data_IF_038706726525
#
_entry.id   IF_038706726525
#
_cell.length_a   1.000
_cell.length_b   1.000
_cell.length_c   1.000
_cell.angle_alpha   90.00
_cell.angle_beta   90.00
_cell.angle_gamma   90.00
#
_symmetry.space_group_name_H-M   'P 1'
#
loop_
_entity.id
_entity.type
_entity.pdbx_description
1 polymer ?
#
# COMPACT_ATOMS: atom_id res chain seq x y z
N UNK A 1 -18.61 18.10 -7.29
CA UNK A 1 -17.50 16.92 -6.83
C UNK A 1 -16.34 17.39 -7.39
N UNK A 2 -15.37 18.83 -6.88
CA UNK A 2 -14.28 18.93 -7.43
C UNK A 2 -13.58 18.58 -6.51
N UNK A 3 -12.30 17.64 -7.19
CA UNK A 3 -11.26 17.43 -7.24
C UNK A 3 -10.24 18.40 -6.61
N UNK A 4 -10.53 19.46 -7.48
CA UNK A 4 -9.45 21.07 -7.55
C UNK A 4 -10.06 21.29 -6.37
N UNK A 5 -10.94 21.37 -5.57
CA UNK A 5 -11.20 22.28 -4.20
C UNK A 5 -10.83 21.10 -3.25
N UNK A 6 -10.48 20.07 -3.28
CA UNK A 6 -9.37 19.02 -2.31
C UNK A 6 -8.17 19.44 -2.70
N UNK A 7 -7.64 19.57 -3.55
CA UNK A 7 -5.98 20.12 -4.36
C UNK A 7 -5.16 21.72 -3.88
N UNK A 8 -6.21 22.21 -4.08
CA UNK A 8 -6.12 24.02 -4.06
C UNK A 8 -5.80 24.49 -2.63
N UNK A 9 -6.00 23.40 -1.21
CA UNK A 9 -5.71 24.16 0.02
C UNK A 9 -4.31 23.75 0.38
N UNK A 10 -3.74 22.73 -0.11
CA UNK A 10 -2.51 21.86 0.16
C UNK A 10 -1.43 23.11 -0.73
N UNK A 11 -1.08 24.10 -0.44
CA UNK A 11 0.08 24.79 -1.03
C UNK A 11 1.12 24.17 -2.10
N UNK A 12 0.73 23.40 -3.34
CA UNK A 12 1.84 22.51 -3.76
C UNK A 12 3.30 23.72 -3.85
N UNK A 13 4.29 24.31 -2.49
CA UNK A 13 5.49 24.54 -2.75
C UNK A 13 6.27 23.39 -3.13
N UNK A 14 6.11 22.35 -3.51
CA UNK A 14 7.28 21.66 -3.05
C UNK A 14 6.72 20.21 -4.46
N UNK A 15 5.66 20.20 -4.95
CA UNK A 15 4.91 19.16 -5.83
C UNK A 15 5.88 19.08 -7.06
N UNK A 16 5.87 17.82 -7.71
CA UNK A 16 6.28 17.83 -8.92
C UNK A 16 5.04 18.44 -10.22
N UNK A 17 5.08 19.65 -10.70
CA UNK A 17 4.55 20.65 -11.28
C UNK A 17 3.68 19.70 -12.79
N UNK A 18 4.54 18.98 -12.95
CA UNK A 18 4.16 17.88 -13.80
C UNK A 18 3.06 16.59 -13.61
N UNK A 19 3.19 16.14 -12.39
CA UNK A 19 2.09 15.30 -11.58
C UNK A 19 1.63 15.79 -10.17
N UNK A 20 1.02 16.47 -9.95
CA UNK A 20 0.51 17.15 -9.01
C UNK A 20 0.05 16.37 -7.74
N UNK A 21 -0.51 15.63 -8.56
CA UNK A 21 -1.41 14.10 -7.47
C UNK A 21 -0.61 12.88 -7.59
N UNK A 22 0.08 12.54 -8.54
CA UNK A 22 1.10 11.37 -8.51
C UNK A 22 -0.18 10.08 -7.75
N UNK A 23 -1.11 9.73 -8.52
CA UNK A 23 -1.93 8.46 -8.39
C UNK A 23 -1.02 6.98 -8.57
N UNK A 24 -0.72 6.71 -7.67
CA UNK A 24 -0.11 5.66 -7.14
C UNK A 24 -0.39 4.15 -7.11
N UNK A 25 -1.31 3.99 -6.22
CA UNK A 25 -2.25 3.12 -6.67
C UNK A 25 -4.08 3.51 -6.84
N UNK A 26 -4.48 2.01 -7.20
CA UNK A 26 -5.83 1.76 -7.69
C UNK A 26 -6.61 0.38 -6.98
N UNK A 27 -7.18 0.74 -5.90
CA UNK A 27 -7.80 -0.78 -5.33
C UNK A 27 -9.24 -0.58 -5.58
N UNK A 28 -10.10 -1.57 -6.76
CA UNK A 28 -11.10 -2.06 -7.02
C UNK A 28 -11.78 -2.44 -5.91
N UNK A 29 -13.08 -2.09 -5.05
CA UNK A 29 -14.12 -3.28 -4.35
C UNK A 29 -14.90 -4.24 -4.72
N UNK A 30 -14.65 -5.15 -4.26
CA UNK A 30 -15.32 -6.79 -4.92
C UNK A 30 -16.67 -6.94 -4.42
N UNK A 31 -16.57 -6.51 -3.34
CA UNK A 31 -17.97 -6.68 -2.52
C UNK A 31 -18.94 -5.61 -2.06
N UNK A 32 -19.98 -5.51 -1.97
CA UNK A 32 -20.92 -4.49 -1.22
C UNK A 32 -20.69 -4.64 0.35
N UNK A 33 -20.87 -3.21 1.45
CA UNK A 33 -20.32 -2.76 2.44
C UNK A 33 -21.84 -1.70 2.72
N UNK A 34 -21.57 -1.83 4.32
CA UNK A 34 -22.31 -0.73 4.61
C UNK A 34 -21.89 0.95 3.93
N UNK A 35 -20.24 1.08 3.57
CA UNK A 35 -19.62 2.06 3.44
C UNK A 35 -19.19 2.13 2.00
N UNK A 36 -19.21 1.12 1.14
CA UNK A 36 -19.21 1.19 -0.64
C UNK A 36 -19.52 -0.08 -1.37
N UNK A 37 -19.82 0.24 -2.42
CA UNK A 37 -20.29 -0.89 -3.11
C UNK A 37 -19.26 -1.80 -4.12
N UNK A 38 -19.82 -2.42 -4.53
CA UNK A 38 -18.95 -3.54 -5.90
C UNK A 38 -18.82 -2.66 -6.62
N UNK A 39 -17.86 -2.27 -7.12
CA UNK A 39 -16.88 -1.76 -8.39
C UNK A 39 -17.04 -0.08 -8.00
N UNK A 40 -17.24 0.08 -6.65
CA UNK A 40 -15.99 1.31 -6.05
C UNK A 40 -14.47 1.35 -6.17
N UNK A 41 -13.95 2.37 -5.78
CA UNK A 41 -12.50 2.80 -6.21
C UNK A 41 -11.80 3.51 -5.18
N UNK A 42 -10.81 2.38 -4.58
CA UNK A 42 -10.05 3.85 -3.81
C UNK A 42 -8.50 3.79 -4.66
N UNK A 43 -8.32 5.08 -4.52
CA UNK A 43 -7.19 5.66 -5.43
C UNK A 43 -6.42 6.58 -3.94
N UNK A 44 -5.29 6.03 -4.23
CA UNK A 44 -4.04 6.48 -3.40
C UNK A 44 -3.29 7.64 -4.51
N UNK A 45 -3.54 8.96 -3.79
CA UNK A 45 -2.86 9.95 -4.25
C UNK A 45 -1.50 10.41 -3.53
N UNK A 46 -0.82 10.70 -4.07
CA UNK A 46 0.99 10.45 -2.87
C UNK A 46 1.54 11.91 -2.80
N UNK A 47 1.14 12.73 -3.56
CA UNK A 47 1.68 13.74 -3.96
C UNK A 47 0.90 15.12 -2.45
N UNK A 48 -0.13 14.40 -2.56
CA UNK A 48 -0.97 15.45 -1.29
C UNK A 48 -1.37 14.94 -0.18
N UNK A 49 -1.19 13.38 -0.26
CA UNK A 49 -0.86 12.41 1.01
C UNK A 49 -2.50 12.13 0.70
N UNK A 50 -3.20 11.90 0.42
CA UNK A 50 -4.75 12.13 -0.15
C UNK A 50 -4.87 10.24 -0.14
N UNK A 51 -5.95 9.82 0.35
CA UNK A 51 -7.02 8.67 -0.26
C UNK A 51 -8.55 8.79 -0.23
N UNK A 52 -8.99 8.60 -1.06
CA UNK A 52 -10.36 9.02 -1.79
C UNK A 52 -11.07 7.29 -2.02
N UNK A 53 -12.67 7.38 -1.68
CA UNK A 53 -13.56 6.41 -2.49
C UNK A 53 -13.98 6.95 -3.50
N UNK A 54 -13.78 6.48 -4.86
CA UNK A 54 -14.50 6.90 -6.11
C UNK A 54 -15.54 5.72 -6.51
N UNK A 55 -16.98 6.54 -6.64
CA UNK A 55 -17.46 5.90 -7.06
C UNK A 55 -17.86 5.72 -8.91
N UNK A 56 -17.48 5.29 -9.76
CA UNK A 56 -17.65 4.98 -11.29
C UNK A 56 -19.18 5.27 -11.70
N UNK A 57 -19.87 4.24 -11.61
CA UNK A 57 -21.33 4.56 -11.87
C UNK A 57 -22.04 6.05 -11.46
N UNK A 58 -21.92 6.67 -10.80
CA UNK A 58 -22.15 8.17 -10.37
C UNK A 58 -21.19 9.50 -10.16
N UNK A 59 -20.36 8.75 -10.99
CA UNK A 59 -19.22 10.29 -11.31
C UNK A 59 -18.81 10.82 -9.82
N UNK A 60 -18.56 10.01 -8.46
CA UNK A 60 -18.51 10.77 -7.24
C UNK A 60 -17.73 10.51 -6.65
N UNK A 61 -17.14 11.04 -5.38
CA UNK A 61 -16.24 11.01 -4.98
C UNK A 61 -17.21 10.86 -3.37
N UNK A 62 -16.96 9.50 -2.68
CA UNK A 62 -18.07 9.28 -1.79
C UNK A 62 -17.40 9.30 -0.30
N UNK A 63 -16.30 9.18 -0.18
CA UNK A 63 -14.89 9.43 0.56
C UNK A 63 -14.17 10.17 0.50
N UNK A 64 -13.13 10.83 1.27
CA UNK A 64 -11.83 10.64 1.42
C UNK A 64 -11.11 11.48 2.22
N UNK A 65 -10.10 11.04 2.46
CA UNK A 65 -9.15 11.68 4.26
C UNK A 65 -7.37 11.70 3.63
N UNK A 66 -7.16 13.18 4.04
CA UNK A 66 -6.10 13.44 3.69
C UNK A 66 -4.84 12.86 5.27
N UNK A 67 -4.16 12.34 5.22
CA UNK A 67 -3.19 11.97 6.11
C UNK A 67 -4.01 11.36 7.01
N UNK A 68 -3.49 10.86 8.27
CA UNK A 68 -1.91 10.84 8.57
C UNK A 68 -0.54 10.15 8.00
N UNK A 69 -1.25 9.54 7.02
CA UNK A 69 -0.51 9.26 6.09
C UNK A 69 0.73 10.08 5.26
N UNK A 70 1.87 10.00 5.25
CA UNK A 70 2.70 10.87 4.34
C UNK A 70 3.60 9.89 3.01
N UNK A 71 3.48 10.30 1.84
CA UNK A 71 3.83 9.97 0.45
C UNK A 71 3.21 8.40 0.40
N UNK A 72 2.29 8.37 0.92
CA UNK A 72 1.80 6.62 1.32
C UNK A 72 1.59 5.93 -0.08
N UNK A 73 1.76 4.44 -0.04
CA UNK A 73 1.14 3.91 -1.35
C UNK A 73 0.25 2.69 -0.77
N UNK A 74 -0.40 1.76 -2.33
CA UNK A 74 -0.70 0.90 -1.40
C UNK A 74 -1.97 0.77 -0.64
N UNK A 75 -2.76 0.95 -1.22
CA UNK A 75 -3.93 0.58 -0.64
C UNK A 75 -5.01 -0.29 -0.44
N UNK A 76 -5.39 -0.83 0.67
CA UNK A 76 -5.94 -2.27 0.21
C UNK A 76 -7.41 -2.28 1.70
N UNK A 77 -8.26 -2.93 0.67
CA UNK A 77 -9.72 -3.37 1.49
C UNK A 77 -8.87 -4.86 2.19
N UNK A 78 -9.36 -4.59 3.50
CA UNK A 78 -9.11 -5.83 4.18
C UNK A 78 -10.52 -6.39 4.61
N UNK A 79 -11.21 -5.87 5.07
CA UNK A 79 -12.84 -6.11 5.19
C UNK A 79 -13.74 -5.26 5.07
N UNK A 80 -14.94 -5.85 5.59
CA UNK A 80 -16.28 -4.98 5.35
C UNK A 80 -16.30 -3.67 5.72
N UNK A 81 -15.48 -2.90 6.59
CA UNK A 81 -15.10 -1.54 7.47
C UNK A 81 -13.85 -1.13 6.74
N UNK A 82 -12.85 -2.06 6.80
CA UNK A 82 -11.72 -1.29 6.96
C UNK A 82 -10.41 -1.46 5.62
N UNK A 83 -9.84 -0.38 5.55
CA UNK A 83 -8.67 -0.19 4.35
C UNK A 83 -7.09 0.13 4.89
N UNK A 84 -6.27 -0.72 4.74
CA UNK A 84 -4.93 -0.93 5.30
C UNK A 84 -4.41 0.50 4.25
N UNK A 85 -3.41 1.22 4.28
CA UNK A 85 -2.71 2.28 3.81
C UNK A 85 -0.73 1.97 3.74
N UNK A 86 -0.13 1.59 2.69
CA UNK A 86 1.12 1.75 3.36
C UNK A 86 1.79 2.72 3.55
N UNK A 87 2.06 3.37 4.00
CA UNK A 87 2.72 4.45 4.93
C UNK A 87 4.70 4.78 4.90
N UNK A 88 4.73 5.23 3.92
CA UNK A 88 5.93 5.55 3.41
C UNK A 88 6.73 6.61 4.72
N UNK A 89 5.68 7.24 5.03
CA UNK A 89 6.48 8.15 6.39
C UNK A 89 7.62 8.89 6.29
N UNK A 90 8.02 10.02 5.33
CA UNK A 90 8.80 10.79 4.90
C UNK A 90 9.05 11.74 5.62
N UNK A 91 9.64 12.47 5.55
CA UNK A 91 9.90 13.52 6.51
C UNK A 91 9.70 14.68 5.69
N UNK A 92 10.61 14.35 4.19
CA UNK A 92 10.00 16.00 2.98
C UNK A 92 10.52 15.07 1.92
N UNK A 93 10.18 15.59 1.35
CA UNK A 93 9.87 16.00 -0.35
C UNK A 93 11.64 15.77 -0.76
N UNK A 94 11.94 16.55 -0.38
CA UNK A 94 13.96 16.83 -0.48
C UNK A 94 14.71 15.76 0.06
N UNK A 95 14.71 15.44 1.14
CA UNK A 95 15.55 14.31 1.26
C UNK A 95 15.24 13.12 1.10
N UNK A 96 13.78 12.53 1.05
CA UNK A 96 13.80 11.43 0.32
C UNK A 96 13.76 10.29 1.56
N UNK A 97 13.96 10.58 3.03
CA UNK A 97 14.22 9.61 4.27
C UNK A 97 12.87 9.44 5.22
N UNK A 98 13.15 8.36 5.06
CA UNK A 98 11.63 7.75 6.22
C UNK A 98 12.27 8.04 7.48
N UNK A 99 11.25 8.68 8.58
CA UNK A 99 11.55 8.86 9.64
C UNK A 99 11.90 8.12 10.56
N UNK A 100 11.42 7.13 11.38
CA UNK A 100 11.67 6.00 11.92
C UNK A 100 11.23 4.81 11.03
N UNK A 101 10.88 4.81 10.77
CA UNK A 101 10.09 3.44 9.62
C UNK A 101 8.87 3.63 8.81
N UNK A 102 9.04 2.69 8.15
CA UNK A 102 7.46 2.71 6.81
C UNK A 102 6.44 1.93 8.15
N UNK A 103 5.16 2.17 7.87
CA UNK A 103 3.68 1.80 8.58
C UNK A 103 2.79 0.91 8.11
N UNK A 104 2.02 0.51 8.62
CA UNK A 104 0.76 0.61 7.64
C UNK A 104 -0.58 0.61 9.13
N UNK A 105 -1.28 1.83 8.23
CA UNK A 105 -2.21 2.57 9.06
C UNK A 105 -3.24 2.06 8.80
N UNK A 106 -4.01 1.22 9.94
CA UNK A 106 -5.18 1.11 9.33
C UNK A 106 -6.56 2.00 9.72
N UNK A 107 -7.47 2.29 8.51
CA UNK A 107 -8.82 2.95 8.74
C UNK A 107 -9.83 2.23 8.95
N UNK A 108 -10.60 2.82 9.76
CA UNK A 108 -11.85 1.76 10.21
C UNK A 108 -12.90 2.69 10.15
N UNK A 109 -13.77 2.39 9.42
CA UNK A 109 -14.84 2.86 8.68
C UNK A 109 -15.97 3.23 9.55
N UNK A 110 -15.97 2.15 10.72
CA UNK A 110 -17.27 2.18 11.51
C UNK A 110 -16.90 2.72 12.85
N UNK A 111 -15.35 3.40 13.44
CA UNK A 111 -15.30 3.76 14.19
C UNK A 111 -14.52 5.59 14.14
N UNK A 112 -14.33 5.24 12.77
CA UNK A 112 -13.66 6.75 12.13
C UNK A 112 -12.25 6.67 13.01
N UNK A 113 -11.53 5.98 12.91
CA UNK A 113 -10.31 6.33 13.57
C UNK A 113 -9.58 5.18 12.76
N UNK A 114 -8.11 5.71 13.04
CA UNK A 114 -6.88 5.03 12.41
C UNK A 114 -5.98 4.27 13.37
N UNK A 115 -5.13 3.31 13.25
CA UNK A 115 -4.25 2.49 13.72
C UNK A 115 -3.16 1.71 13.29
N UNK A 116 -2.36 1.63 13.81
CA UNK A 116 -0.98 1.11 13.01
C UNK A 116 -0.81 -0.62 14.05
N UNK A 117 -1.34 -1.60 13.46
CA UNK A 117 -1.15 -2.62 13.86
C UNK A 117 0.38 -3.62 14.10
N UNK A 118 1.01 -2.85 13.18
CA UNK A 118 2.43 -3.32 13.02
C UNK A 118 3.35 -2.43 13.44
N UNK A 119 3.27 -1.67 13.81
CA UNK A 119 4.12 -0.50 14.00
C UNK A 119 5.41 -1.23 14.69
N UNK A 120 5.38 -1.67 15.80
CA UNK A 120 6.45 -2.35 16.55
C UNK A 120 7.08 -3.69 15.84
N UNK A 121 6.76 -4.26 14.98
CA UNK A 121 7.10 -5.28 13.69
C UNK A 121 8.01 -4.40 13.10
N UNK A 122 7.32 -3.17 12.34
CA UNK A 122 8.29 -2.32 11.32
C UNK A 122 9.44 -1.34 12.18
N UNK A 123 9.47 -1.35 13.11
CA UNK A 123 10.54 -0.51 13.91
C UNK A 123 11.60 -1.35 14.62
N UNK A 124 10.96 -2.85 14.98
CA UNK A 124 12.08 -3.76 15.61
C UNK A 124 13.01 -4.28 14.20
N UNK A 125 12.47 -4.58 12.81
CA UNK A 125 12.81 -4.88 11.57
C UNK A 125 13.37 -4.44 10.36
N UNK A 126 13.45 -2.66 11.30
CA UNK A 126 13.63 -1.68 10.41
C UNK A 126 13.16 -1.64 8.91
N UNK A 127 12.21 -1.31 8.69
CA UNK A 127 11.06 -1.75 7.29
C UNK A 127 11.11 -0.13 7.31
N UNK A 128 11.91 -0.14 6.08
CA UNK A 128 12.00 1.38 5.45
C UNK A 128 11.90 1.11 3.39
N UNK A 129 10.97 1.86 3.13
CA UNK A 129 11.75 2.33 1.70
C UNK A 129 11.17 3.55 1.07
N UNK A 130 11.88 4.56 0.99
CA UNK A 130 11.34 5.90 0.79
C UNK A 130 10.77 6.08 -0.38
N UNK A 131 10.04 5.12 -1.33
CA UNK A 131 9.50 5.39 -2.78
C UNK A 131 8.95 3.86 -2.38
N UNK A 132 7.63 3.73 -3.39
CA UNK A 132 6.88 2.70 -3.37
C UNK A 132 6.80 1.70 -2.09
N UNK A 133 6.55 0.06 -2.36
CA UNK A 133 6.53 -0.51 -1.47
C UNK A 133 4.86 -0.76 -1.16
N UNK A 134 4.85 -1.84 -0.86
CA UNK A 134 3.88 -2.50 -0.58
C UNK A 134 3.36 -3.42 0.42
N UNK A 135 2.41 -3.84 0.96
CA UNK A 135 1.94 -4.67 2.27
C UNK A 135 0.54 -5.27 1.71
N UNK A 136 0.35 -6.37 2.17
CA UNK A 136 -0.65 -7.72 2.05
C UNK A 136 -1.08 -8.34 3.56
N UNK A 137 -1.88 -7.93 3.99
CA UNK A 137 -2.20 -8.24 5.86
C UNK A 137 -2.97 -9.86 5.40
N UNK A 138 -2.44 -11.08 5.52
CA UNK A 138 -2.70 -12.23 5.22
C UNK A 138 -3.65 -12.61 6.30
N UNK A 139 -4.44 -13.74 5.62
CA UNK A 139 -5.77 -14.24 6.37
C UNK A 139 -5.61 -15.09 8.21
N UNK A 140 -4.20 -15.27 8.19
CA UNK A 140 -4.00 -15.39 9.28
C UNK A 140 -3.39 -14.36 10.75
N UNK A 141 -3.73 -12.94 10.10
CA UNK A 141 -2.82 -11.88 10.77
C UNK A 141 -1.49 -11.69 10.56
N UNK A 142 -0.70 -12.26 9.73
CA UNK A 142 0.57 -12.51 9.23
C UNK A 142 0.74 -11.11 8.28
N UNK A 143 1.86 -10.54 8.32
CA UNK A 143 2.08 -9.41 7.06
C UNK A 143 3.18 -9.68 5.75
N UNK A 144 2.82 -9.55 4.64
CA UNK A 144 3.51 -9.52 3.42
C UNK A 144 4.02 -8.06 3.60
N UNK A 145 5.05 -8.07 3.03
CA UNK A 145 5.88 -6.36 2.81
C UNK A 145 6.85 -6.97 1.99
N UNK A 146 6.82 -5.38 1.00
CA UNK A 146 7.90 -5.37 -0.21
C UNK A 146 8.47 -4.14 0.36
N UNK A 147 10.20 -3.90 0.20
CA UNK A 147 10.53 -2.97 0.52
C UNK A 147 11.14 -2.19 -0.68
N UNK A 148 10.58 -1.96 -2.27
CA UNK A 148 10.69 -2.08 -2.98
C UNK A 148 12.58 -1.66 -3.74
N UNK A 149 12.62 -0.38 -2.43
CA UNK A 149 13.89 0.39 -3.01
C UNK A 149 15.31 -0.24 -2.35
N UNK A 150 15.14 -1.16 -1.92
CA UNK A 150 16.25 -2.44 -1.47
C UNK A 150 16.07 -3.53 -1.48
N UNK A 151 14.93 -4.26 -2.62
CA UNK A 151 15.28 -5.28 -2.96
C UNK A 151 14.79 -6.32 -1.73
N UNK A 152 14.35 -6.19 -0.54
CA UNK A 152 13.59 -6.97 0.50
C UNK A 152 12.15 -7.61 0.29
N UNK A 153 12.01 -8.63 0.66
CA UNK A 153 10.52 -8.81 0.42
C UNK A 153 10.66 -9.80 1.60
N UNK A 154 9.52 -9.57 3.01
CA UNK A 154 9.32 -10.49 3.90
C UNK A 154 8.12 -10.62 4.62
N UNK A 155 7.81 -11.86 5.23
CA UNK A 155 6.91 -12.21 5.81
C UNK A 155 6.91 -12.11 7.29
N UNK A 156 6.15 -11.63 8.30
CA UNK A 156 6.28 -11.25 9.77
C UNK A 156 4.87 -11.48 9.96
N UNK A 157 5.14 -12.09 11.32
CA UNK A 157 3.88 -12.22 12.29
C UNK A 157 3.21 -10.53 13.13
N UNK A 158 2.32 -10.59 13.48
CA UNK A 158 1.83 -9.56 14.68
C UNK A 158 2.99 -9.03 15.44
N UNK A 159 3.92 -9.84 15.82
CA UNK A 159 4.64 -9.48 17.06
C UNK A 159 5.66 -9.04 16.19
N UNK A 160 5.77 -9.03 15.20
CA UNK A 160 7.30 -8.51 14.48
C UNK A 160 8.31 -9.63 13.91
N UNK A 161 7.57 -10.97 14.52
CA UNK A 161 8.84 -11.60 14.64
C UNK A 161 8.70 -12.37 13.01
N UNK A 162 9.83 -12.15 11.96
CA UNK A 162 9.79 -12.61 10.87
C UNK A 162 9.75 -14.01 10.63
N UNK A 163 9.23 -14.21 9.90
CA UNK A 163 8.65 -16.10 9.11
C UNK A 163 9.76 -16.50 8.29
N UNK A 164 10.07 -15.66 7.29
CA UNK A 164 11.01 -15.59 5.98
C UNK A 164 11.07 -14.53 5.36
N UNK A 165 12.04 -14.31 4.84
CA UNK A 165 12.68 -13.10 3.91
C UNK A 165 13.48 -12.99 2.81
N UNK A 166 13.36 -12.75 1.56
CA UNK A 166 14.12 -12.80 0.09
C UNK A 166 14.72 -11.46 -0.20
N UNK A 167 16.22 -11.74 -0.22
CA UNK A 167 16.54 -9.83 -0.82
C UNK A 167 17.35 -10.77 -2.55
N UNK A 168 16.32 -9.74 -3.12
CA UNK A 168 17.27 -9.86 -4.64
C UNK A 168 18.53 -9.02 -4.42
N UNK A 169 19.47 -10.22 -4.65
CA UNK A 169 20.58 -10.11 -4.85
C UNK A 169 20.59 -10.93 -5.72
N UNK A 170 22.22 -10.20 -6.64
CA UNK A 170 22.40 -10.98 -8.00
C UNK A 170 24.08 -11.59 -7.47
N UNK A 171 24.28 -12.33 -8.63
CA UNK A 171 25.31 -12.88 -8.88
C UNK A 171 26.54 -12.22 -8.55
N UNK A 172 26.56 -11.04 -9.08
CA UNK A 172 27.40 -9.88 -8.74
C UNK A 172 27.84 -9.01 -7.20
N UNK A 173 26.91 -9.71 -6.35
CA UNK A 173 26.69 -9.65 -5.16
C UNK A 173 25.86 -8.52 -4.58
N UNK A 174 25.35 -7.68 -5.77
CA UNK A 174 24.66 -6.16 -6.12
C UNK A 174 23.34 -6.71 -5.54
N UNK A 175 22.78 -5.69 -4.58
CA UNK A 175 21.23 -5.70 -4.71
C UNK A 175 20.37 -5.30 -5.42
N UNK A 176 19.19 -5.34 -6.41
CA UNK A 176 18.36 -4.83 -7.01
C UNK A 176 16.78 -4.47 -6.10
N UNK A 177 16.54 -3.60 -6.81
CA UNK A 177 14.98 -3.36 -6.15
C UNK A 177 14.34 -4.44 -6.75
N UNK A 178 12.87 -4.45 -5.88
CA UNK A 178 11.51 -5.78 -6.41
C UNK A 178 10.92 -4.42 -6.74
N UNK A 179 9.96 -4.78 -7.59
CA UNK A 179 8.37 -4.60 -7.55
C UNK A 179 7.25 -5.03 -7.89
N UNK A 180 6.20 -4.75 -7.63
CA UNK A 180 4.81 -5.81 -7.68
C UNK A 180 5.00 -6.93 -7.31
N UNK A 181 5.57 -7.64 -6.17
CA UNK A 181 5.55 -8.96 -5.62
C UNK A 181 4.08 -9.09 -5.06
N UNK A 182 3.53 -9.88 -4.94
CA UNK A 182 2.41 -10.68 -4.55
C UNK A 182 2.34 -11.91 -3.73
N UNK A 183 1.67 -12.13 -2.70
CA UNK A 183 2.00 -13.65 -2.13
C UNK A 183 0.68 -13.85 -2.36
N UNK A 184 0.93 -15.04 -2.44
CA UNK A 184 0.16 -16.38 -3.32
C UNK A 184 -0.17 -17.34 -1.93
N UNK A 185 -1.48 -17.38 -1.47
CA UNK A 185 -1.82 -18.49 -0.57
C UNK A 185 -2.14 -19.67 -1.59
N UNK A 186 -1.58 -20.91 -0.43
CA UNK A 186 -1.35 -21.89 -0.91
C UNK A 186 -2.31 -22.45 -1.99
N UNK A 187 -3.28 -22.38 -2.13
CA UNK A 187 -4.67 -23.00 -2.96
C UNK A 187 -4.18 -22.11 -4.15
N UNK A 188 -3.93 -20.63 -4.15
CA UNK A 188 -4.15 -20.38 -5.33
C UNK A 188 -2.16 -20.79 -6.03
N UNK A 189 -1.28 -20.37 -5.19
CA UNK A 189 -0.10 -21.31 -6.05
C UNK A 189 -0.53 -22.37 -6.38
N UNK A 190 -0.91 -23.74 -5.70
CA UNK A 190 -1.37 -24.91 -6.74
C UNK A 190 -1.91 -24.60 -7.59
N UNK A 191 -3.74 -23.93 -8.01
CA UNK A 191 -3.88 -23.82 -8.67
C UNK A 191 -2.68 -23.31 -10.06
N UNK A 192 -2.31 -21.99 -9.77
CA UNK A 192 -1.60 -21.38 -10.90
C UNK A 192 -0.26 -22.25 -11.56
N UNK A 193 0.76 -23.03 -10.37
CA UNK A 193 1.84 -23.64 -10.93
C UNK A 193 0.92 -25.27 -11.57
N UNK A 194 -0.30 -25.76 -11.76
CA UNK A 194 -0.51 -26.42 -12.34
C UNK A 194 -0.86 -26.34 -13.79
N UNK A 195 -1.81 -25.12 -13.79
CA UNK A 195 -2.33 -23.99 -15.42
C UNK A 195 -0.69 -24.13 -15.97
N UNK A 196 0.23 -23.69 -15.25
CA UNK A 196 1.30 -23.25 -15.89
C UNK A 196 2.21 -24.25 -16.68
N UNK A 197 2.07 -25.51 -15.21
CA UNK A 197 3.19 -26.78 -16.16
C UNK A 197 2.55 -27.40 -17.36
N UNK A 198 0.94 -26.68 -17.66
CA UNK A 198 0.71 -27.43 -19.05
C UNK A 198 0.65 -26.39 -20.23
N UNK A 199 1.03 -25.28 -19.97
CA UNK A 199 1.53 -24.38 -20.94
C UNK A 199 2.96 -25.03 -21.75
N UNK A 200 2.93 -24.86 -22.73
CA UNK A 200 4.21 -24.97 -24.10
C UNK A 200 4.80 -23.99 -24.08
N UNK A 201 5.18 -23.14 -23.81
CA UNK A 201 6.19 -21.79 -24.14
C UNK A 201 7.12 -22.31 -25.67
N UNK A 202 6.22 -21.91 -26.92
CA UNK A 202 6.88 -21.80 -28.42
C UNK A 202 7.88 -20.59 -28.19
#
# INVERSE_FOLDING_TARGET
>A
NNLEKLIFPVGNEYGDHNDPLHLNDIQPVLNDSKFWKRGDIFMSLKQISLVLLYRPSTNKIIWHKQGPWVYQHDVDVINDHQIAVFDNNRDDFLKSEVKDSNEILVYDFEKDEIFSPYQIGFVKNEIKTPSQGLSEILSNGDVFIEETDYGRILRMDKNGKIKWQYINRAKNLKIYRTSWSRFLEENLYYSIVEKIANVNCE
#
